data_IF_727528404664
#
_entry.id   IF_727528404664
#
_cell.length_a   1.000
_cell.length_b   1.000
_cell.length_c   1.000
_cell.angle_alpha   90.00
_cell.angle_beta   90.00
_cell.angle_gamma   90.00
#
_symmetry.space_group_name_H-M   'P 1'
#
loop_
_entity.id
_entity.type
_entity.pdbx_description
1 polymer ?
#
# COMPACT_ATOMS: atom_id res chain seq x y z
N UNK A 1 11.07 -1.30 8.26
CA UNK A 1 10.33 0.04 8.46
C UNK A 1 9.01 0.90 8.25
N UNK A 2 8.86 1.79 8.98
CA UNK A 2 7.42 1.72 8.86
C UNK A 2 6.72 2.99 7.85
N UNK A 3 6.41 3.11 6.79
CA UNK A 3 5.70 3.64 5.51
C UNK A 3 4.60 4.15 6.25
N UNK A 4 4.19 5.39 5.68
CA UNK A 4 2.72 6.10 5.59
C UNK A 4 1.82 5.04 5.26
N UNK A 5 0.75 5.15 5.41
CA UNK A 5 -0.53 3.92 4.93
C UNK A 5 -0.87 4.09 3.56
N UNK A 6 -1.10 5.36 3.24
CA UNK A 6 -1.28 5.44 1.58
C UNK A 6 0.62 4.97 0.85
N UNK A 7 1.47 5.02 1.46
CA UNK A 7 2.63 4.10 0.33
C UNK A 7 2.48 2.97 0.38
N UNK A 8 2.28 2.24 1.47
CA UNK A 8 2.01 0.91 1.82
C UNK A 8 0.51 0.16 1.52
N UNK A 9 -0.45 0.78 1.22
CA UNK A 9 -1.73 0.51 0.62
C UNK A 9 -1.21 1.02 -1.00
N UNK A 10 -0.48 1.67 -1.34
CA UNK A 10 -0.10 1.67 -2.92
C UNK A 10 0.54 0.79 -3.68
N UNK A 11 1.39 0.56 -2.69
CA UNK A 11 2.79 -0.96 -2.67
C UNK A 11 1.47 -2.07 -3.32
N UNK A 12 0.67 -2.45 -2.03
CA UNK A 12 -0.63 -3.59 -2.26
C UNK A 12 -1.07 -3.55 -3.69
N UNK A 13 -1.61 -2.04 -3.72
CA UNK A 13 -2.24 -1.80 -5.00
C UNK A 13 -1.57 -2.30 -6.31
N UNK A 14 -0.21 -2.14 -6.49
CA UNK A 14 0.40 -2.00 -7.45
C UNK A 14 0.58 -3.55 -7.68
N UNK A 15 1.15 -4.02 -6.72
CA UNK A 15 1.16 -5.55 -6.54
C UNK A 15 -0.09 -6.02 -7.15
N UNK A 16 -1.12 -6.29 -6.40
CA UNK A 16 -2.06 -6.94 -7.04
C UNK A 16 -2.62 -6.65 -8.27
N UNK A 17 -2.62 -5.48 -8.78
CA UNK A 17 -2.67 -5.05 -9.90
C UNK A 17 -1.75 -6.03 -11.00
N UNK A 18 -0.61 -6.53 -10.65
CA UNK A 18 0.44 -7.37 -11.48
C UNK A 18 0.06 -8.71 -11.73
N UNK A 19 -0.87 -9.23 -9.66
CA UNK A 19 -1.15 -10.73 -9.74
C UNK A 19 -2.50 -10.95 -11.08
N UNK A 20 -3.14 -9.88 -11.16
CA UNK A 20 -4.94 -10.14 -11.70
C UNK A 20 -3.58 -10.08 -13.29
N UNK A 21 -2.40 -9.33 -13.57
CA UNK A 21 -2.23 -9.28 -15.01
C UNK A 21 -1.43 -10.96 -15.62
N UNK A 22 -1.07 -11.28 -14.06
CA UNK A 22 0.02 -12.77 -14.44
C UNK A 22 -1.32 -13.95 -14.41
N UNK A 23 -2.08 -13.59 -13.80
CA UNK A 23 -2.88 -14.79 -13.35
C UNK A 23 -3.82 -14.74 -15.24
N UNK A 24 -4.13 -13.67 -15.56
CA UNK A 24 -5.10 -13.65 -16.44
C UNK A 24 -4.24 -13.53 -18.05
N UNK A 25 -2.93 -13.33 -18.09
CA UNK A 25 -1.94 -14.06 -19.20
C UNK A 25 -1.69 -15.21 -19.05
N UNK A 26 -1.46 -15.93 -17.83
CA UNK A 26 -0.99 -17.24 -17.62
C UNK A 26 -1.66 -18.14 -17.07
N UNK A 27 -3.03 -18.99 -17.76
CA UNK A 27 -3.53 -19.94 -16.95
C UNK A 27 -3.16 -20.79 -16.35
N UNK A 28 -1.97 -21.00 -16.03
CA UNK A 28 -1.29 -22.33 -15.46
C UNK A 28 -0.76 -21.56 -14.18
N UNK A 29 -0.88 -20.40 -13.57
CA UNK A 29 -1.15 -19.73 -12.38
C UNK A 29 -2.12 -19.47 -11.72
N UNK A 30 -2.10 -20.01 -10.10
CA UNK A 30 -2.95 -20.39 -9.73
C UNK A 30 -3.33 -18.45 -8.72
N UNK A 31 -4.51 -17.77 -9.19
CA UNK A 31 -4.89 -16.52 -8.44
C UNK A 31 -5.06 -16.72 -7.17
N UNK A 32 -5.59 -17.81 -6.19
CA UNK A 32 -5.29 -18.07 -5.47
C UNK A 32 -3.82 -17.86 -4.56
N UNK A 33 -3.11 -18.80 -5.19
CA UNK A 33 -1.78 -18.30 -4.73
C UNK A 33 -0.83 -17.26 -4.51
N UNK A 34 -1.24 -16.41 -5.73
CA UNK A 34 -0.43 -15.41 -6.47
C UNK A 34 -0.86 -14.29 -5.15
N UNK A 35 -2.27 -14.31 -4.19
CA UNK A 35 -2.72 -13.45 -3.30
C UNK A 35 -2.29 -13.71 -2.40
N UNK A 36 -1.36 -15.28 -1.34
CA UNK A 36 -0.87 -15.78 -0.74
C UNK A 36 0.79 -14.87 -0.68
N UNK A 37 1.57 -15.48 -1.86
CA UNK A 37 2.60 -15.49 -2.45
C UNK A 37 3.14 -14.65 -3.69
N UNK A 38 2.81 -13.00 -3.76
CA UNK A 38 2.50 -11.87 -4.64
C UNK A 38 4.05 -12.12 -5.23
N UNK A 39 3.88 -12.32 -6.80
CA UNK A 39 5.28 -11.81 -8.02
C UNK A 39 5.31 -10.49 -7.86
N UNK A 40 6.92 -10.18 -6.65
CA UNK A 40 7.45 -8.66 -7.52
C UNK A 40 8.57 -9.05 -7.99
N UNK A 41 7.79 -8.52 -9.20
CA UNK A 41 8.73 -8.26 -10.68
C UNK A 41 9.27 -6.92 -10.77
N UNK A 42 10.24 -6.67 -12.10
CA UNK A 42 10.75 -5.43 -12.57
C UNK A 42 9.53 -4.23 -12.82
N UNK A 43 8.07 -5.09 -13.68
CA UNK A 43 7.12 -4.22 -13.48
C UNK A 43 6.51 -3.81 -11.90
N UNK A 44 6.41 -4.55 -11.29
CA UNK A 44 6.23 -4.04 -9.68
C UNK A 44 6.94 -2.75 -9.36
N UNK A 45 8.28 -2.63 -9.55
CA UNK A 45 9.43 -1.71 -9.39
C UNK A 45 9.19 -0.55 -9.75
N UNK A 46 8.87 -1.00 -11.52
CA UNK A 46 8.79 0.47 -11.82
C UNK A 46 7.27 1.23 -12.09
N UNK A 47 6.48 0.58 -11.93
CA UNK A 47 5.16 1.88 -11.72
C UNK A 47 5.42 1.79 -9.92
N UNK A 48 5.93 1.06 -8.86
CA UNK A 48 6.12 1.76 -7.74
C UNK A 48 6.40 2.83 -7.84
N UNK A 49 8.07 3.04 -8.07
CA UNK A 49 9.06 3.81 -7.76
C UNK A 49 8.31 5.12 -8.67
N UNK A 50 7.98 5.14 -9.56
CA UNK A 50 7.58 6.10 -10.68
C UNK A 50 6.84 7.02 -9.73
N UNK A 51 5.85 6.52 -9.00
CA UNK A 51 4.14 6.46 -8.78
C UNK A 51 4.32 7.83 -7.79
N UNK A 52 3.88 9.24 -8.26
CA UNK A 52 3.76 10.42 -7.31
C UNK A 52 3.03 10.24 -6.08
N UNK A 53 2.76 9.92 -5.44
CA UNK A 53 2.23 9.30 -3.79
C UNK A 53 3.71 8.89 -2.96
N UNK A 54 4.62 7.77 -4.12
CA UNK A 54 5.57 7.39 -3.63
C UNK A 54 7.00 8.81 -3.18
N UNK A 55 6.87 9.55 -4.59
CA UNK A 55 7.87 10.68 -4.93
C UNK A 55 7.21 11.67 -3.72
N UNK A 56 6.36 11.59 -3.58
CA UNK A 56 5.92 13.05 -2.58
C UNK A 56 6.28 12.64 -0.90
N UNK A 57 5.67 10.82 -0.54
CA UNK A 57 5.40 10.42 0.88
C UNK A 57 7.10 9.78 1.23
N UNK A 58 7.56 8.87 0.50
CA UNK A 58 8.67 8.44 0.63
C UNK A 58 9.50 8.90 -0.33
N UNK A 59 10.24 9.60 -0.91
CA UNK A 59 11.09 9.81 -2.21
C UNK A 59 12.87 8.31 -1.90
N UNK A 60 12.53 8.23 -0.37
CA UNK A 60 13.85 7.12 -0.18
C UNK A 60 13.57 5.59 -1.05
N UNK A 61 11.98 5.48 -1.47
CA UNK A 61 12.25 4.51 -2.00
C UNK A 61 12.09 4.56 -3.88
N UNK A 62 12.17 5.66 -4.10
CA UNK A 62 11.93 5.69 -5.81
C UNK A 62 13.39 5.29 -6.24
N UNK A 63 14.49 5.01 -5.48
CA UNK A 63 15.83 4.50 -6.15
C UNK A 63 15.75 3.03 -5.26
N UNK A 64 15.28 2.62 -5.00
CA UNK A 64 14.52 1.12 -4.74
C UNK A 64 15.55 -0.06 -5.84
N UNK A 65 16.02 -1.02 -5.46
CA UNK A 65 16.81 -2.17 -6.09
C UNK A 65 15.22 -3.07 -6.48
N UNK A 66 15.04 -4.39 -6.80
CA UNK A 66 14.53 -5.17 -7.18
C UNK A 66 14.13 -6.14 -5.67
N UNK A 67 15.16 -6.36 -5.14
CA UNK A 67 15.18 -7.10 -4.31
C UNK A 67 14.66 -6.56 -2.88
N UNK A 68 15.13 -5.02 -2.63
CA UNK A 68 14.83 -4.04 -1.95
C UNK A 68 13.32 -4.23 -1.69
N UNK A 69 12.50 -4.09 -2.88
CA UNK A 69 10.77 -3.76 -2.92
C UNK A 69 10.41 -5.17 -2.38
N UNK A 70 11.25 -6.17 -2.70
CA UNK A 70 10.83 -7.22 -2.53
C UNK A 70 10.93 -7.65 -0.71
N UNK A 71 12.06 -7.36 -0.16
CA UNK A 71 12.00 -7.51 1.08
C UNK A 71 10.74 -6.62 1.85
N UNK A 72 10.56 -5.43 1.40
CA UNK A 72 9.43 -4.43 1.97
C UNK A 72 8.28 -5.16 1.66
N UNK A 73 7.69 -5.63 0.79
CA UNK A 73 6.70 -6.32 0.21
C UNK A 73 6.38 -7.92 1.60
N UNK A 74 7.28 -8.27 1.55
CA UNK A 74 7.48 -9.81 2.67
C UNK A 74 7.86 -8.57 4.40
N UNK A 75 8.40 -8.22 4.23
CA UNK A 75 7.89 -7.09 5.50
C UNK A 75 6.80 -6.76 6.17
N UNK A 76 5.89 -6.30 5.01
CA UNK A 76 4.38 -6.01 4.83
C UNK A 76 3.37 -7.37 5.52
N UNK A 77 3.71 -8.43 4.22
CA UNK A 77 3.08 -9.63 4.66
C UNK A 77 3.58 -10.53 6.30
N UNK A 78 4.67 -10.31 6.55
CA UNK A 78 5.26 -10.40 8.01
C UNK A 78 4.59 -9.82 9.41
N UNK A 79 4.09 -8.90 8.82
CA UNK A 79 3.54 -7.60 9.67
C UNK A 79 1.98 -8.44 10.25
N UNK A 80 1.33 -8.95 9.48
CA UNK A 80 -0.30 -9.46 8.43
C UNK A 80 -0.90 -8.38 9.47
N UNK A 81 -1.92 -9.39 10.21
CA UNK A 81 -3.33 -8.04 10.64
C UNK A 81 -3.68 -8.03 11.68
N UNK A 82 -3.02 -6.49 12.24
CA UNK A 82 -3.29 -6.47 13.89
C UNK A 82 -4.38 -6.22 13.73
N UNK A 83 -5.01 -6.97 15.05
CA UNK A 83 -6.50 -6.87 15.61
C UNK A 83 -7.71 -7.83 14.78
N UNK A 84 -7.28 -8.31 13.78
CA UNK A 84 -7.98 -9.23 13.25
C UNK A 84 -7.93 -10.65 13.85
N UNK A 85 -9.01 -11.45 13.47
CA UNK A 85 -9.56 -13.04 14.12
C UNK A 85 -8.41 -14.03 13.38
N UNK A 86 -7.83 -14.62 14.35
CA UNK A 86 -6.78 -15.31 14.00
C UNK A 86 -6.68 -16.64 12.93
N UNK A 87 -7.91 -16.66 12.72
CA UNK A 87 -8.81 -17.34 11.26
C UNK A 87 -8.44 -16.45 10.05
N UNK A 88 -8.62 -15.18 10.41
CA UNK A 88 -8.49 -14.56 8.98
C UNK A 88 -7.29 -14.88 8.24
N UNK A 89 -7.02 -15.49 7.06
CA UNK A 89 -5.65 -15.61 6.26
C UNK A 89 -5.32 -14.45 5.70
N UNK A 90 -3.69 -13.92 5.88
CA UNK A 90 -2.82 -12.98 5.63
C UNK A 90 -3.46 -13.02 4.01
N UNK A 91 -3.23 -12.16 3.33
CA UNK A 91 -3.42 -12.39 1.51
C UNK A 91 -3.07 -10.32 1.24
N UNK A 92 -2.60 -10.72 -0.29
CA UNK A 92 -3.07 -9.15 -0.68
C UNK A 92 -3.73 -8.36 -0.59
N UNK A 93 -5.38 -9.33 -0.32
CA UNK A 93 -6.21 -8.32 -0.86
C UNK A 93 -6.64 -8.58 1.09
N UNK A 94 -6.25 -9.00 1.97
CA UNK A 94 -6.84 -8.83 3.52
C UNK A 94 -5.92 -8.01 3.82
N UNK A 95 -4.11 -7.64 3.27
CA UNK A 95 -3.34 -6.57 3.60
C UNK A 95 -3.96 -5.19 3.16
N UNK A 96 -4.60 -5.31 1.82
CA UNK A 96 -4.80 -4.35 1.02
C UNK A 96 -6.27 -3.28 1.61
N UNK A 97 -7.48 -3.87 2.33
CA UNK A 97 -8.53 -3.68 2.98
C UNK A 97 -7.85 -3.24 4.37
N UNK A 98 -7.10 -3.83 5.09
CA UNK A 98 -6.29 -3.49 6.58
C UNK A 98 -5.92 -1.64 6.20
N UNK A 99 -5.08 -1.59 5.38
CA UNK A 99 -4.40 -0.64 5.31
C UNK A 99 -4.84 0.39 4.32
N UNK A 100 -6.31 0.11 3.72
CA UNK A 100 -7.29 1.18 3.54
C UNK A 100 -8.01 1.83 4.73
N UNK A 101 -8.49 0.70 5.34
CA UNK A 101 -9.23 1.09 6.56
C UNK A 101 -8.05 2.30 7.46
N UNK A 102 -7.05 1.79 7.60
CA UNK A 102 -6.53 2.39 8.78
C UNK A 102 -5.82 4.08 7.95
N UNK A 103 -6.15 4.19 6.36
CA UNK A 103 -5.72 4.85 6.16
C UNK A 103 -7.16 5.69 5.79
N UNK A 104 -7.84 5.28 5.48
CA UNK A 104 -9.52 6.45 5.69
C UNK A 104 -9.50 7.07 7.05
N UNK A 105 -9.28 6.01 8.71
CA UNK A 105 -8.93 6.45 9.86
C UNK A 105 -8.35 7.74 10.16
N UNK A 106 -7.23 7.47 8.80
CA UNK A 106 -5.89 8.62 9.47
C UNK A 106 -6.56 10.19 8.41
N UNK A 107 -7.27 10.27 7.57
CA UNK A 107 -7.59 10.64 6.69
C UNK A 107 -8.66 11.64 7.64
N UNK A 108 -9.77 11.04 8.18
CA UNK A 108 -11.01 11.26 9.00
C UNK A 108 -10.88 11.73 10.52
N UNK A 109 -9.37 11.56 10.99
CA UNK A 109 -8.89 11.74 12.23
C UNK A 109 -7.86 12.90 12.29
N UNK A 110 -7.16 13.09 11.54
CA UNK A 110 -6.21 13.30 11.55
C UNK A 110 -5.65 15.20 10.24
N UNK A 111 -6.26 14.37 9.14
CA UNK A 111 -5.28 14.69 7.74
C UNK A 111 -6.61 15.78 7.68
N UNK A 112 -8.44 15.15 7.51
CA UNK A 112 -9.42 16.33 6.93
C UNK A 112 -9.56 17.56 8.40
N UNK A 113 -9.29 16.96 9.52
CA UNK A 113 -9.54 17.87 10.33
C UNK A 113 -8.17 19.38 10.40
N UNK A 114 -7.21 18.96 10.13
CA UNK A 114 -5.97 19.63 9.76
C UNK A 114 -6.03 20.18 8.71
N UNK A 115 -6.45 19.85 7.81
CA UNK A 115 -7.40 20.57 6.20
C UNK A 115 -8.15 21.65 6.44
N UNK A 116 -8.98 21.52 7.06
CA UNK A 116 -9.98 22.20 7.66
C UNK A 116 -9.90 23.68 7.99
N UNK A 117 -8.71 23.30 9.55
CA UNK A 117 -8.34 24.21 10.12
C UNK A 117 -7.48 25.40 9.85
N UNK A 118 -6.42 24.93 8.42
CA UNK A 118 -5.35 25.45 7.76
C UNK A 118 -6.78 26.54 6.23
N UNK A 119 -7.55 25.88 5.95
CA UNK A 119 -8.44 26.43 5.12
C UNK A 119 -9.52 27.55 5.98
N UNK A 120 -10.32 27.46 7.48
CA UNK A 120 -10.69 28.32 8.53
C UNK A 120 -9.28 29.42 8.30
N UNK A 121 -8.33 28.99 8.77
CA UNK A 121 -7.65 29.98 9.10
C UNK A 121 -7.05 31.30 8.03
N UNK A 122 -6.77 30.35 6.63
CA UNK A 122 -6.82 31.08 5.63
C UNK A 122 -7.42 32.39 5.36
N UNK A 123 -8.90 31.53 5.43
CA UNK A 123 -9.82 32.35 5.16
C UNK A 123 -10.27 33.65 6.26
N UNK A 124 -9.56 33.58 7.16
CA UNK A 124 -9.65 34.59 8.67
C UNK A 124 -11.18 33.91 9.29
N UNK A 125 -11.46 33.11 9.49
CA UNK A 125 -12.86 32.76 10.07
C UNK A 125 -12.37 31.84 11.11
N UNK A 126 -10.97 31.41 11.67
CA UNK A 126 -10.06 31.18 12.67
C UNK A 126 -9.28 32.62 13.21
N UNK A 127 -9.15 32.98 14.27
CA UNK A 127 -8.39 33.42 14.72
C UNK A 127 -7.50 33.14 15.57
#
# INVERSE_FOLDING_TARGET
MEYKYNVTLLLLQVVLHRQQELAHQDKTLSQISLLREPVVDTAVLERFSAHRVVRLYAPELCGLRLEELQAVVREVFARGLAGSAEDTPVTLITLANHYYRLRVQELELQELPKLKELMESAAGLRT
#
